data_IF_727313449252
#
_entry.id   IF_727313449252
#
_cell.length_a   1.000
_cell.length_b   1.000
_cell.length_c   1.000
_cell.angle_alpha   90.00
_cell.angle_beta   90.00
_cell.angle_gamma   90.00
#
_symmetry.space_group_name_H-M   'P 1'
#
loop_
_entity.id
_entity.type
_entity.pdbx_description
1 polymer ?
#
# COMPACT_ATOMS: atom_id res chain seq x y z
N UNK A 1 7.65 -8.13 -54.68
CA UNK A 1 6.93 -7.70 -53.27
C UNK A 1 5.42 -8.17 -53.52
N UNK A 2 4.91 -9.31 -53.34
CA UNK A 2 3.26 -9.60 -53.08
C UNK A 2 2.94 -9.46 -51.77
N UNK A 3 2.03 -8.24 -51.37
CA UNK A 3 1.62 -7.58 -49.69
C UNK A 3 -0.23 -8.65 -49.94
N UNK A 4 -0.63 -9.36 -49.16
CA UNK A 4 -1.76 -9.52 -49.02
C UNK A 4 -2.60 -8.36 -48.00
N UNK A 5 -3.47 -7.57 -47.94
CA UNK A 5 -4.40 -7.14 -47.06
C UNK A 5 -5.70 -7.53 -46.82
N UNK A 6 -5.60 -8.32 -45.23
CA UNK A 6 -7.03 -8.48 -44.78
C UNK A 6 -7.94 -7.90 -43.98
N UNK A 7 -9.21 -7.36 -44.50
CA UNK A 7 -10.06 -6.08 -43.72
C UNK A 7 -10.61 -7.00 -43.41
N UNK A 8 -11.03 -6.71 -41.34
CA UNK A 8 -11.90 -6.99 -40.86
C UNK A 8 -13.36 -5.77 -40.66
N UNK A 9 -14.64 -6.70 -40.86
CA UNK A 9 -15.57 -6.10 -40.36
C UNK A 9 -15.43 -5.42 -39.04
N UNK A 10 -16.26 -4.12 -38.61
CA UNK A 10 -16.67 -3.43 -37.58
C UNK A 10 -17.18 -4.60 -36.44
N UNK A 11 -18.56 -5.54 -36.97
CA UNK A 11 -18.84 -6.26 -36.47
C UNK A 11 -18.07 -7.34 -36.02
N UNK A 12 -17.16 -8.29 -36.57
CA UNK A 12 -16.30 -8.91 -36.70
C UNK A 12 -15.41 -8.92 -35.62
N UNK A 13 -14.63 -7.61 -35.69
CA UNK A 13 -13.54 -7.02 -34.76
C UNK A 13 -14.14 -6.59 -32.98
N UNK A 14 -15.67 -6.32 -33.35
CA UNK A 14 -15.85 -6.40 -31.35
C UNK A 14 -16.42 -7.97 -31.42
N UNK A 15 -17.17 -9.12 -32.41
CA UNK A 15 -16.73 -10.29 -31.67
C UNK A 15 -15.83 -10.59 -31.30
N UNK A 16 -14.81 -10.28 -31.99
CA UNK A 16 -13.22 -10.63 -31.06
C UNK A 16 -13.13 -10.45 -29.63
N UNK A 17 -13.23 -8.79 -29.89
CA UNK A 17 -12.98 -8.56 -28.99
C UNK A 17 -13.00 -8.88 -27.87
N UNK A 18 -15.02 -9.37 -27.77
CA UNK A 18 -16.05 -9.41 -26.80
C UNK A 18 -15.58 -11.30 -26.14
N UNK A 19 -14.83 -12.05 -27.42
CA UNK A 19 -14.50 -13.35 -27.26
C UNK A 19 -13.39 -13.66 -26.67
N UNK A 20 -12.37 -14.51 -27.58
CA UNK A 20 -10.60 -14.56 -27.68
C UNK A 20 -10.07 -13.49 -27.14
N UNK A 21 -10.01 -12.19 -27.45
CA UNK A 21 -9.12 -11.10 -26.88
C UNK A 21 -9.46 -10.91 -25.49
N UNK A 22 -10.67 -11.00 -24.98
CA UNK A 22 -11.34 -10.89 -23.35
C UNK A 22 -10.63 -11.95 -22.72
N UNK A 23 -11.16 -13.67 -22.95
CA UNK A 23 -10.46 -14.39 -22.14
C UNK A 23 -9.06 -14.43 -22.31
N UNK A 24 -8.18 -13.76 -23.26
CA UNK A 24 -6.35 -13.71 -23.14
C UNK A 24 -6.18 -12.46 -22.10
N UNK A 25 -7.18 -11.28 -22.61
CA UNK A 25 -6.60 -10.58 -21.41
C UNK A 25 -6.96 -10.88 -20.08
N UNK A 26 -8.23 -11.52 -19.51
CA UNK A 26 -8.54 -11.97 -18.32
C UNK A 26 -7.36 -13.22 -18.05
N UNK A 27 -6.59 -14.02 -18.69
CA UNK A 27 -5.05 -14.65 -18.60
C UNK A 27 -4.21 -13.98 -17.88
N UNK A 28 -4.24 -12.88 -18.93
CA UNK A 28 -3.02 -11.77 -18.75
C UNK A 28 -3.42 -11.34 -17.12
N UNK A 29 -4.54 -10.68 -16.77
CA UNK A 29 -4.30 -10.13 -15.41
C UNK A 29 -4.90 -11.00 -14.64
N UNK A 30 -4.77 -12.07 -14.88
CA UNK A 30 -4.47 -13.51 -13.73
C UNK A 30 -3.15 -13.93 -13.09
N UNK A 31 -2.32 -13.76 -14.30
CA UNK A 31 -0.88 -13.86 -14.30
C UNK A 31 -0.24 -12.91 -13.74
N UNK A 32 -0.63 -11.57 -13.71
CA UNK A 32 -0.07 -10.29 -13.56
C UNK A 32 -0.57 -10.41 -11.90
N UNK A 33 -1.36 -10.65 -11.58
CA UNK A 33 -2.31 -10.69 -10.19
C UNK A 33 -1.51 -11.81 -9.22
N UNK A 34 -1.01 -13.18 -9.82
CA UNK A 34 -0.04 -14.15 -9.30
C UNK A 34 1.02 -13.33 -8.68
N UNK A 35 1.78 -12.79 -10.19
CA UNK A 35 3.68 -12.14 -10.20
C UNK A 35 2.95 -11.51 -8.76
N UNK A 36 2.09 -10.15 -8.96
CA UNK A 36 1.91 -9.35 -7.89
C UNK A 36 2.05 -9.82 -6.78
N UNK A 37 0.92 -11.06 -6.35
CA UNK A 37 1.32 -11.44 -4.86
C UNK A 37 2.70 -11.98 -4.68
N UNK A 38 3.19 -12.59 -5.83
CA UNK A 38 4.65 -13.05 -5.24
C UNK A 38 5.34 -11.73 -5.04
N UNK A 39 5.51 -10.45 -5.65
CA UNK A 39 6.24 -9.91 -4.98
C UNK A 39 6.11 -8.46 -4.25
N UNK A 40 4.29 -8.62 -4.02
CA UNK A 40 3.88 -7.87 -2.80
C UNK A 40 4.61 -7.35 -1.81
N UNK A 41 5.09 -6.63 -1.01
CA UNK A 41 5.79 -6.43 -0.01
C UNK A 41 4.70 -6.94 1.42
N UNK A 42 5.63 -7.94 2.43
CA UNK A 42 5.06 -8.04 3.76
C UNK A 42 4.30 -6.46 4.24
N UNK A 43 3.15 -6.67 5.14
CA UNK A 43 2.72 -5.80 6.34
C UNK A 43 3.79 -6.05 7.21
N UNK A 44 3.58 -5.24 7.98
CA UNK A 44 3.20 -4.75 9.66
C UNK A 44 2.40 -4.14 10.58
N UNK A 45 2.24 -4.17 11.72
CA UNK A 45 1.01 -3.56 12.33
C UNK A 45 1.99 -3.07 13.76
N UNK A 46 1.24 -1.82 13.83
CA UNK A 46 1.50 -1.71 15.88
C UNK A 46 0.64 -1.76 16.34
N UNK A 47 1.15 -2.38 17.54
CA UNK A 47 0.24 -3.33 18.40
C UNK A 47 0.73 -2.18 19.77
N UNK A 48 0.05 -1.33 20.49
CA UNK A 48 -0.26 -1.07 21.70
C UNK A 48 -0.97 -1.29 22.52
N UNK A 49 0.28 -1.68 23.92
CA UNK A 49 -0.29 -2.38 25.27
C UNK A 49 -1.39 -1.12 25.48
N UNK A 50 -2.33 -2.06 25.91
CA UNK A 50 -3.60 -1.62 26.97
C UNK A 50 -3.32 -1.06 28.54
N UNK A 51 -2.25 -0.14 28.08
CA UNK A 51 -1.99 0.38 29.69
C UNK A 51 -1.94 1.59 29.56
N UNK A 52 -2.73 2.85 30.90
CA UNK A 52 -3.09 4.13 31.01
C UNK A 52 -2.02 4.95 30.89
N UNK A 53 -0.49 4.47 30.63
CA UNK A 53 0.41 4.75 30.32
C UNK A 53 1.16 5.51 29.17
N UNK A 54 0.45 4.58 28.44
CA UNK A 54 1.17 5.14 27.00
C UNK A 54 0.34 6.34 26.25
N UNK A 55 1.21 6.80 25.54
CA UNK A 55 1.06 8.36 25.28
C UNK A 55 0.05 8.31 23.94
N UNK A 56 -0.86 9.06 23.98
CA UNK A 56 -2.05 9.22 23.34
C UNK A 56 -1.57 9.01 21.37
N UNK A 57 -0.23 9.61 21.28
CA UNK A 57 0.08 9.62 19.98
C UNK A 57 0.00 8.40 19.04
N UNK A 58 0.80 7.19 20.15
CA UNK A 58 0.85 5.71 19.99
C UNK A 58 -0.39 4.93 20.62
N UNK A 59 -1.43 5.78 21.25
CA UNK A 59 -2.83 5.18 20.97
C UNK A 59 -3.10 5.37 19.50
N UNK A 60 -3.28 6.60 19.00
CA UNK A 60 -3.51 6.71 17.51
C UNK A 60 -2.61 5.80 16.41
N UNK A 61 -1.75 5.71 16.87
CA UNK A 61 -0.93 4.55 16.08
C UNK A 61 -1.19 3.08 16.15
N UNK A 62 -1.96 2.67 16.98
CA UNK A 62 -2.78 1.24 17.22
C UNK A 62 -3.52 0.55 16.48
N UNK A 63 -3.26 -0.52 16.17
CA UNK A 63 -3.54 -1.13 14.52
C UNK A 63 -3.46 -0.55 13.63
N UNK A 64 -2.55 0.40 12.98
CA UNK A 64 -2.17 0.92 12.11
C UNK A 64 -0.90 -0.18 11.34
N UNK A 65 -2.24 -0.79 10.05
CA UNK A 65 -1.82 -1.79 9.58
C UNK A 65 -0.38 -1.32 7.97
N UNK A 66 0.34 -1.30 7.57
CA UNK A 66 0.97 -0.32 6.68
C UNK A 66 1.62 -1.52 6.35
N UNK A 67 2.19 -1.09 4.96
CA UNK A 67 3.24 -1.69 4.01
C UNK A 67 4.79 -2.29 5.12
N UNK A 68 5.74 -3.14 4.79
CA UNK A 68 6.65 -3.32 5.97
C UNK A 68 7.84 -2.10 5.31
N UNK A 69 7.74 -1.45 4.19
CA UNK A 69 8.74 -0.67 3.58
C UNK A 69 8.39 0.48 4.51
N UNK A 70 7.40 0.66 4.60
CA UNK A 70 7.04 2.30 4.69
C UNK A 70 7.11 2.26 6.54
N UNK A 71 7.33 3.84 6.80
CA UNK A 71 7.45 4.06 8.85
C UNK A 71 6.01 4.15 8.98
N UNK A 72 5.35 3.88 10.03
CA UNK A 72 3.74 3.83 10.83
C UNK A 72 4.03 5.85 10.97
N UNK A 73 3.11 6.28 11.64
CA UNK A 73 2.84 8.04 11.47
C UNK A 73 2.11 7.90 12.65
N UNK A 74 2.94 8.89 13.38
CA UNK A 74 2.51 8.72 15.05
C UNK A 74 2.30 10.52 14.71
N UNK A 75 1.01 10.72 15.43
CA UNK A 75 0.78 12.46 15.73
C UNK A 75 2.21 12.93 16.73
N UNK A 76 2.54 14.01 16.29
CA UNK A 76 3.81 14.81 17.01
C UNK A 76 3.09 15.23 18.27
N UNK A 77 3.76 15.47 19.67
CA UNK A 77 3.60 15.32 20.92
C UNK A 77 4.39 16.72 20.82
N UNK A 78 3.88 17.57 21.46
CA UNK A 78 4.40 19.03 22.32
C UNK A 78 3.85 19.35 23.60
N UNK A 79 4.49 19.12 24.62
CA UNK A 79 4.58 19.67 26.19
C UNK A 79 4.36 20.38 26.30
N UNK A 80 3.03 21.12 26.78
CA UNK A 80 2.62 22.34 27.14
C UNK A 80 3.05 22.29 28.43
N UNK A 81 3.86 23.39 28.81
CA UNK A 81 4.33 23.47 30.09
C UNK A 81 2.75 24.03 31.68
N UNK A 82 2.68 23.67 32.83
CA UNK A 82 1.85 23.95 33.48
C UNK A 82 1.86 25.30 33.74
N UNK A 83 0.76 26.25 33.68
CA UNK A 83 0.75 28.05 33.65
C UNK A 83 -0.25 28.56 33.96
N UNK A 84 -0.60 29.52 34.34
CA UNK A 84 -2.01 30.98 34.74
C UNK A 84 -2.15 31.50 33.81
N UNK A 85 -3.06 31.94 33.65
CA UNK A 85 -3.51 33.08 32.50
C UNK A 85 -3.20 34.41 33.17
N UNK A 86 -3.50 35.66 32.51
CA UNK A 86 -3.48 37.05 33.07
C UNK A 86 -4.70 36.93 34.12
N UNK A 87 -6.01 36.12 34.51
CA UNK A 87 -6.68 36.58 35.27
C UNK A 87 -5.99 35.58 36.62
N UNK A 88 -5.46 34.93 36.61
CA UNK A 88 -4.47 34.03 37.50
C UNK A 88 -5.16 32.73 37.51
N UNK A 89 -5.73 32.32 36.69
CA UNK A 89 -6.64 30.69 36.44
C UNK A 89 -5.73 30.06 36.04
N UNK A 90 -5.58 28.86 36.23
CA UNK A 90 -5.16 27.86 35.71
C UNK A 90 -5.63 27.21 34.45
N UNK A 91 -4.13 27.97 33.23
CA UNK A 91 -4.58 27.36 31.89
C UNK A 91 -4.46 25.96 31.52
N UNK A 92 -3.37 25.89 32.09
CA UNK A 92 -2.78 24.52 32.15
C UNK A 92 -2.55 23.89 33.88
N UNK A 93 -3.44 23.21 34.33
CA UNK A 93 -3.09 22.96 36.01
C UNK A 93 -2.08 21.99 36.08
N UNK A 94 -1.45 21.16 35.68
CA UNK A 94 -0.37 20.04 35.51
C UNK A 94 0.43 20.20 34.57
N UNK A 95 0.46 20.59 33.65
CA UNK A 95 1.38 20.64 32.42
C UNK A 95 0.56 19.46 31.37
N UNK A 96 1.26 18.95 30.22
CA UNK A 96 0.88 17.84 29.89
C UNK A 96 1.06 18.08 27.87
N UNK A 97 1.66 16.66 27.23
CA UNK A 97 1.73 16.18 26.02
C UNK A 97 0.33 16.56 25.62
N UNK A 98 0.64 17.67 23.92
CA UNK A 98 -0.08 17.34 23.58
C UNK A 98 -0.32 17.07 22.21
N UNK A 99 -1.15 16.71 21.20
CA UNK A 99 -0.97 16.28 20.03
C UNK A 99 -0.88 17.50 19.31
N UNK A 100 0.13 17.61 18.76
CA UNK A 100 0.33 18.48 17.66
C UNK A 100 0.05 17.92 16.40
N UNK A 101 -0.04 19.48 15.36
CA UNK A 101 -0.31 18.92 14.29
C UNK A 101 0.90 18.36 12.90
N UNK A 102 1.76 17.96 13.48
CA UNK A 102 2.84 17.08 12.79
C UNK A 102 2.79 15.84 12.85
N UNK A 103 3.77 14.82 11.98
CA UNK A 103 3.48 13.47 11.89
C UNK A 103 5.36 13.17 12.52
N UNK A 104 5.55 12.38 13.30
CA UNK A 104 6.71 11.77 13.79
C UNK A 104 6.73 10.31 13.13
N UNK A 105 7.49 10.11 12.08
CA UNK A 105 7.70 8.74 11.47
C UNK A 105 8.38 7.67 12.01
N UNK A 106 8.30 6.63 12.13
CA UNK A 106 8.70 5.61 12.79
C UNK A 106 8.63 4.04 12.22
N UNK A 107 9.72 3.91 11.95
CA UNK A 107 10.07 1.89 11.35
C UNK A 107 9.57 0.95 12.18
N UNK A 108 9.58 1.40 13.78
CA UNK A 108 8.99 0.49 14.56
C UNK A 108 9.42 0.99 16.32
N UNK A 109 8.21 0.57 17.14
CA UNK A 109 8.36 1.46 17.98
C UNK A 109 9.70 1.03 18.85
N UNK A 110 9.68 2.67 19.44
CA UNK A 110 11.20 2.79 20.03
C UNK A 110 12.79 3.49 19.08
N UNK A 111 11.70 3.32 17.57
CA UNK A 111 13.40 3.97 16.48
C UNK A 111 13.68 5.05 16.73
N UNK A 112 15.22 5.26 16.82
CA UNK A 112 16.24 5.74 16.86
C UNK A 112 15.63 7.58 16.56
N UNK A 113 14.82 7.63 15.49
CA UNK A 113 14.51 8.81 14.73
C UNK A 113 13.50 9.44 15.51
N UNK A 114 13.03 8.88 16.42
CA UNK A 114 11.90 9.51 17.03
C UNK A 114 12.53 10.69 18.44
N UNK A 115 11.70 11.49 18.53
CA UNK A 115 11.69 12.36 19.47
C UNK A 115 11.85 11.58 20.83
N UNK A 116 12.83 12.05 22.23
CA UNK A 116 13.01 11.30 23.70
C UNK A 116 11.44 10.85 23.89
N UNK A 117 10.43 11.88 23.98
CA UNK A 117 9.68 11.55 24.26
C UNK A 117 8.85 10.41 23.82
N UNK A 118 8.77 9.98 22.71
CA UNK A 118 8.22 9.37 21.82
C UNK A 118 8.72 7.86 21.93
N UNK A 119 9.94 7.88 22.13
CA UNK A 119 10.74 6.53 22.26
C UNK A 119 10.55 5.91 23.70
N UNK A 120 10.72 6.84 25.23
CA UNK A 120 11.19 6.44 26.11
C UNK A 120 9.50 6.09 26.92
N UNK A 121 9.97 4.93 27.65
CA UNK A 121 8.75 3.89 28.39
C UNK A 121 8.04 3.62 27.29
N UNK A 122 8.16 3.48 25.76
CA UNK A 122 7.00 3.19 24.61
C UNK A 122 6.57 1.63 24.94
N UNK A 123 5.53 0.97 25.30
CA UNK A 123 5.13 -0.27 25.39
C UNK A 123 4.06 -0.68 24.53
N UNK A 124 4.96 -0.15 23.06
CA UNK A 124 4.41 -1.03 22.13
C UNK A 124 5.28 -1.55 20.87
N UNK A 125 4.94 -2.75 20.58
CA UNK A 125 5.45 -3.73 19.83
C UNK A 125 4.80 -3.68 18.05
N UNK A 126 5.76 -3.99 17.02
CA UNK A 126 5.59 -4.14 15.71
C UNK A 126 5.44 -5.64 15.34
N UNK A 127 4.41 -5.77 14.76
CA UNK A 127 3.83 -7.29 14.56
C UNK A 127 3.78 -7.65 13.21
N UNK A 128 5.08 -8.12 12.81
CA UNK A 128 5.20 -8.37 11.41
C UNK A 128 3.87 -9.49 10.79
N UNK A 129 3.59 -9.39 9.47
CA UNK A 129 2.20 -9.36 8.68
C UNK A 129 1.87 -10.01 7.72
N UNK A 130 3.29 -11.33 7.63
CA UNK A 130 3.76 -12.22 6.31
C UNK A 130 2.43 -12.30 5.11
N UNK A 131 2.88 -11.53 4.02
CA UNK A 131 1.78 -12.14 2.78
C UNK A 131 0.25 -11.16 3.03
N UNK A 132 0.17 -10.11 4.05
CA UNK A 132 -0.53 -9.51 4.26
C UNK A 132 -1.76 -8.44 3.22
N UNK A 133 -0.07 -7.87 2.00
CA UNK A 133 -0.82 -7.17 1.01
C UNK A 133 -1.11 -8.35 -0.13
N UNK A 134 -0.45 -9.18 0.10
CA UNK A 134 -0.71 -10.19 -1.36
C UNK A 134 -2.03 -10.95 -0.88
N UNK A 135 -2.54 -11.07 0.20
CA UNK A 135 -4.10 -11.28 0.49
C UNK A 135 -4.89 -10.72 -0.24
N UNK A 136 -4.25 -9.21 0.02
CA UNK A 136 -5.66 -7.64 -0.38
C UNK A 136 -5.64 -7.61 -1.81
N UNK A 137 -4.78 -8.64 -2.86
CA UNK A 137 -4.25 -8.13 -4.40
C UNK A 137 -5.33 -9.04 -5.13
N UNK A 138 -6.13 -8.61 -5.99
CA UNK A 138 -6.90 -9.20 -6.64
C UNK A 138 -7.27 -8.90 -7.83
N UNK A 139 -7.36 -10.10 -8.88
CA UNK A 139 -7.76 -9.31 -10.33
C UNK A 139 -9.19 -8.91 -10.61
N UNK A 140 -9.15 -7.84 -11.83
CA UNK A 140 -10.16 -7.16 -11.86
C UNK A 140 -10.76 -8.07 -13.11
N UNK A 141 -11.89 -8.38 -13.42
CA UNK A 141 -12.86 -8.79 -14.73
C UNK A 141 -12.49 -7.74 -16.03
N UNK A 142 -11.80 -8.58 -17.27
CA UNK A 142 -11.92 -7.71 -18.29
C UNK A 142 -13.10 -6.63 -18.73
N UNK A 143 -13.48 -6.03 -19.03
CA UNK A 143 -14.24 -5.03 -19.43
C UNK A 143 -13.97 -4.74 -21.43
N UNK A 144 -15.27 -4.86 -21.88
CA UNK A 144 -15.03 -4.41 -23.31
C UNK A 144 -15.55 -3.09 -23.89
N UNK A 145 -15.15 -2.36 -24.10
CA UNK A 145 -15.59 -0.85 -24.74
C UNK A 145 -15.35 -1.19 -26.32
N UNK A 146 -16.22 -1.44 -27.40
CA UNK A 146 -15.96 -1.49 -28.45
C UNK A 146 -15.24 -2.51 -29.03
N UNK A 147 -13.66 -2.30 -29.39
CA UNK A 147 -12.84 -2.89 -29.80
C UNK A 147 -11.85 -3.08 -28.70
N UNK A 148 -11.70 -2.14 -27.68
CA UNK A 148 -11.06 -1.97 -27.19
C UNK A 148 -11.42 -3.12 -25.47
N UNK A 149 -10.44 -4.13 -25.04
CA UNK A 149 -10.29 -4.77 -24.08
C UNK A 149 -9.62 -4.28 -22.90
N UNK A 150 -10.01 -4.40 -21.78
CA UNK A 150 -9.49 -3.67 -20.59
C UNK A 150 -9.50 -4.97 -19.24
N UNK A 151 -8.58 -5.16 -19.05
CA UNK A 151 -8.18 -6.03 -17.51
C UNK A 151 -7.27 -5.41 -16.48
N UNK A 152 -7.52 -5.82 -15.39
CA UNK A 152 -6.35 -5.21 -14.51
C UNK A 152 -6.10 -6.08 -13.30
N UNK A 153 -5.26 -6.13 -12.19
CA UNK A 153 -4.89 -6.00 -10.70
C UNK A 153 -4.84 -5.14 -10.36
N UNK A 154 -5.69 -5.32 -8.85
CA UNK A 154 -5.73 -4.45 -7.61
C UNK A 154 -5.57 -4.88 -6.27
N UNK A 155 -4.89 -3.81 -5.69
CA UNK A 155 -4.51 -4.20 -4.51
C UNK A 155 -4.79 -3.40 -3.32
N UNK A 156 -5.64 -3.97 -2.48
CA UNK A 156 -6.51 -2.78 -1.60
C UNK A 156 -5.83 -2.95 -0.03
N UNK A 157 -4.97 -1.93 -0.16
CA UNK A 157 -4.19 -1.97 0.87
C UNK A 157 -3.95 -0.39 1.93
N UNK A 158 -3.91 -0.44 3.07
CA UNK A 158 -3.56 1.24 3.70
C UNK A 158 -2.33 1.33 3.51
N UNK A 159 -2.43 2.66 2.85
CA UNK A 159 -0.75 3.14 2.51
C UNK A 159 0.35 2.65 1.30
N UNK A 160 -1.31 1.59 0.53
CA UNK A 160 0.22 0.69 -0.80
C UNK A 160 0.26 1.75 -1.96
N UNK A 161 -0.20 2.77 -2.34
CA UNK A 161 0.19 3.35 -3.24
C UNK A 161 1.41 4.51 -2.98
N UNK A 162 1.74 4.50 -1.60
CA UNK A 162 3.34 5.16 -1.25
C UNK A 162 4.13 3.97 -1.18
N UNK A 163 3.46 2.72 -0.93
CA UNK A 163 4.77 1.62 -1.10
C UNK A 163 5.11 1.55 -2.66
N UNK A 164 4.30 1.48 -3.55
CA UNK A 164 4.44 1.20 -4.58
C UNK A 164 5.33 2.16 -5.38
N UNK A 165 5.29 3.88 -4.61
CA UNK A 165 5.83 4.64 -5.59
C UNK A 165 6.58 5.76 -5.06
N UNK A 166 6.95 5.22 -3.49
CA UNK A 166 8.03 5.96 -2.30
C UNK A 166 6.80 7.41 -1.68
N UNK A 167 7.51 7.70 -0.37
CA UNK A 167 7.01 8.58 0.16
C UNK A 167 8.47 9.56 0.49
N UNK A 168 8.51 10.37 1.43
CA UNK A 168 9.58 11.73 1.44
C UNK A 168 10.80 10.82 2.75
N UNK A 169 10.63 9.01 3.13
CA UNK A 169 10.81 8.63 3.83
C UNK A 169 11.15 7.13 3.59
N UNK A 170 10.56 6.50 2.21
CA UNK A 170 10.69 5.35 1.94
C UNK A 170 10.79 5.34 0.46
N UNK A 171 11.55 4.19 -0.17
CA UNK A 171 11.84 4.03 -1.03
C UNK A 171 10.59 3.19 -2.00
N UNK A 172 9.62 3.78 -3.34
CA UNK A 172 9.10 2.62 -4.37
C UNK A 172 9.56 1.61 -4.41
N UNK A 173 8.86 0.43 -4.15
CA UNK A 173 8.88 -1.19 -4.29
C UNK A 173 9.12 -1.25 -5.56
N UNK A 174 7.94 -0.41 -6.68
CA UNK A 174 7.14 -0.73 -7.77
C UNK A 174 7.02 -2.05 -8.01
N UNK A 175 6.34 -2.75 -7.07
CA UNK A 175 5.93 -4.30 -7.07
C UNK A 175 4.99 -4.10 -8.09
N UNK A 176 4.07 -3.60 -8.84
CA UNK A 176 2.56 -3.90 -9.21
C UNK A 176 3.33 -3.49 -11.08
N UNK A 177 4.05 -2.82 -10.69
CA UNK A 177 5.21 -2.24 -12.22
C UNK A 177 5.68 -3.41 -13.18
N UNK A 178 6.90 -4.02 -11.96
CA UNK A 178 7.61 -5.37 -11.87
C UNK A 178 6.81 -6.65 -12.28
N UNK A 179 6.00 -6.81 -11.89
CA UNK A 179 4.81 -7.86 -12.05
C UNK A 179 4.15 -7.80 -13.56
N UNK A 180 4.20 -6.32 -14.05
CA UNK A 180 3.61 -6.63 -15.06
C UNK A 180 4.54 -6.78 -16.51
N UNK A 181 5.73 -6.08 -15.87
CA UNK A 181 6.57 -6.21 -16.92
C UNK A 181 7.32 -7.56 -17.04
N UNK A 182 7.35 -8.83 -15.86
CA UNK A 182 7.93 -9.86 -15.77
C UNK A 182 6.93 -10.69 -16.66
N UNK A 183 5.79 -10.40 -16.61
CA UNK A 183 4.29 -11.06 -17.26
C UNK A 183 4.87 -10.98 -18.57
N UNK A 184 4.80 -9.66 -19.30
CA UNK A 184 5.27 -9.35 -20.25
C UNK A 184 6.07 -10.27 -21.34
N UNK A 185 7.62 -10.01 -20.28
CA UNK A 185 8.90 -10.64 -20.74
C UNK A 185 8.73 -12.00 -21.07
N UNK A 186 7.64 -12.79 -20.03
CA UNK A 186 7.33 -14.11 -20.35
C UNK A 186 6.96 -14.61 -21.00
N UNK A 187 5.92 -13.48 -21.48
CA UNK A 187 5.04 -13.97 -22.98
C UNK A 187 6.09 -13.88 -24.25
N UNK A 188 6.73 -12.70 -23.84
CA UNK A 188 7.44 -12.57 -25.06
C UNK A 188 8.46 -13.79 -25.44
N UNK A 189 8.73 -14.16 -24.46
CA UNK A 189 10.12 -16.03 -24.57
C UNK A 189 9.09 -16.60 -24.92
N UNK A 190 7.98 -16.63 -24.49
CA UNK A 190 7.02 -18.09 -24.77
C UNK A 190 5.73 -18.10 -25.05
N UNK A 191 5.53 -17.42 -26.04
CA UNK A 191 4.05 -17.63 -26.54
C UNK A 191 2.52 -18.44 -25.85
N UNK A 192 3.25 -19.58 -25.72
CA UNK A 192 2.58 -21.01 -25.61
C UNK A 192 2.37 -21.63 -24.22
N UNK A 193 2.98 -20.64 -23.09
CA UNK A 193 3.92 -21.09 -21.51
C UNK A 193 1.90 -21.15 -20.55
N UNK A 194 0.94 -19.96 -21.10
CA UNK A 194 -0.14 -19.98 -19.78
C UNK A 194 -1.56 -20.45 -20.00
N UNK A 195 -1.11 -22.11 -20.99
CA UNK A 195 -2.55 -22.51 -21.78
C UNK A 195 -2.70 -23.72 -20.26
N UNK A 196 -1.72 -23.55 -19.38
CA UNK A 196 -2.22 -24.77 -18.47
C UNK A 196 -1.85 -24.24 -17.14
#
# INVERSE_FOLDING_TARGET
MARSRVQLTPGFAKRLAAGPVRREVEAVSEAVTRETRERAPDAKAWLTAKDERVRPSHDHADGQTIPENLSYQLPSLTYIRKGRGPDGKAVNPAGGWKVASGVDLAREPRDPRLPIEQKTRCRCESAPLPGAVAAKTSTLPATVEGTRVTGGTEVVFRRIAESEFGSSDAAGLHFLARAAAAVVAARRANPNRLRR
#
